data_IF_753072482781
#
_entry.id   IF_753072482781
#
_cell.length_a   1.000
_cell.length_b   1.000
_cell.length_c   1.000
_cell.angle_alpha   90.00
_cell.angle_beta   90.00
_cell.angle_gamma   90.00
#
_symmetry.space_group_name_H-M   'P 1'
#
loop_
_entity.id
_entity.type
_entity.pdbx_description
1 polymer ?
#
# COMPACT_ATOMS: atom_id res chain seq x y z
N UNK A 1 -59.44 27.01 -3.14
CA UNK A 1 -59.63 28.15 -2.91
C UNK A 1 -59.27 28.46 -1.41
N UNK A 2 -59.57 29.47 -0.77
CA UNK A 2 -58.57 29.61 0.48
C UNK A 2 -59.25 28.74 1.73
N UNK A 3 -58.37 28.67 2.67
CA UNK A 3 -58.42 27.89 3.82
C UNK A 3 -59.22 28.11 4.98
N UNK A 4 -59.02 26.79 6.33
CA UNK A 4 -58.36 27.46 7.61
C UNK A 4 -57.83 26.04 8.30
N UNK A 5 -57.55 25.92 9.65
CA UNK A 5 -56.56 26.42 10.24
C UNK A 5 -55.22 25.72 10.86
N UNK A 6 -54.63 26.49 11.19
CA UNK A 6 -53.75 25.67 12.81
C UNK A 6 -53.90 26.32 13.93
N UNK A 7 -53.50 25.15 14.76
CA UNK A 7 -53.44 24.82 16.49
C UNK A 7 -52.18 25.43 16.64
N UNK A 8 -51.99 25.77 18.46
CA UNK A 8 -50.66 25.30 18.69
C UNK A 8 -51.23 25.77 20.29
N UNK A 9 -50.52 24.83 20.86
CA UNK A 9 -50.45 25.06 22.41
C UNK A 9 -48.90 24.83 22.98
N UNK A 10 -48.61 25.43 24.74
CA UNK A 10 -47.88 25.25 24.93
C UNK A 10 -47.54 25.57 26.60
N UNK A 11 -46.69 25.82 27.42
CA UNK A 11 -46.53 25.82 28.76
C UNK A 11 -47.69 24.32 29.71
N UNK A 12 -47.26 23.93 30.60
CA UNK A 12 -46.75 24.18 31.80
C UNK A 12 -45.67 23.65 32.59
N UNK A 13 -44.76 23.94 33.39
CA UNK A 13 -44.12 23.65 34.41
C UNK A 13 -44.48 24.51 35.74
N UNK A 14 -44.31 24.40 37.13
CA UNK A 14 -43.31 23.33 37.83
C UNK A 14 -44.21 22.81 38.90
N UNK A 15 -43.32 22.14 39.87
CA UNK A 15 -43.51 21.64 41.16
C UNK A 15 -42.13 21.79 41.68
N UNK A 16 -41.92 22.06 42.91
CA UNK A 16 -40.50 22.47 44.13
C UNK A 16 -40.89 22.68 45.61
N UNK A 17 -40.08 21.94 46.58
CA UNK A 17 -39.92 21.82 47.86
C UNK A 17 -38.89 20.69 48.31
N UNK A 18 -38.04 21.61 48.93
CA UNK A 18 -37.86 21.51 50.59
C UNK A 18 -37.66 20.39 51.02
N UNK A 19 -37.19 20.23 52.69
CA UNK A 19 -35.94 20.77 52.91
C UNK A 19 -35.38 19.58 53.86
N UNK A 20 -33.55 19.88 54.28
CA UNK A 20 -33.27 19.51 55.29
C UNK A 20 -33.58 19.10 56.56
N UNK A 21 -32.66 18.31 57.23
CA UNK A 21 -31.12 18.31 57.65
C UNK A 21 -30.77 17.22 57.74
N UNK A 22 -29.74 16.47 58.44
CA UNK A 22 -28.65 16.90 59.25
C UNK A 22 -27.16 16.00 58.99
N UNK A 23 -26.16 15.67 59.36
CA UNK A 23 -25.19 16.29 59.70
C UNK A 23 -23.82 15.23 59.69
N UNK A 24 -22.46 15.89 59.81
CA UNK A 24 -20.97 15.48 59.53
C UNK A 24 -20.47 15.20 58.44
N UNK A 25 -18.84 14.86 58.13
CA UNK A 25 -18.49 16.63 58.25
C UNK A 25 -16.80 15.70 58.09
N UNK A 26 -16.17 16.24 57.35
CA UNK A 26 -14.62 15.74 57.77
C UNK A 26 -13.80 16.88 56.48
N UNK A 27 -12.52 18.02 57.31
CA UNK A 27 -12.09 18.87 56.54
C UNK A 27 -11.79 18.61 55.08
N UNK A 28 -11.45 20.52 54.40
CA UNK A 28 -10.90 20.04 53.28
C UNK A 28 -9.75 20.30 53.57
N UNK A 29 -8.93 20.00 52.05
CA UNK A 29 -7.48 20.18 51.84
C UNK A 29 -7.41 20.65 50.81
N UNK A 30 -6.59 21.71 50.13
CA UNK A 30 -6.31 22.08 48.86
C UNK A 30 -5.36 20.89 48.35
N UNK A 31 -5.29 20.93 47.65
CA UNK A 31 -4.42 20.47 46.25
C UNK A 31 -4.19 21.35 45.13
N UNK A 32 -3.47 21.05 44.10
CA UNK A 32 -3.66 22.43 42.78
C UNK A 32 -4.07 21.87 41.87
N UNK A 33 -4.60 22.57 40.50
CA UNK A 33 -5.14 21.88 39.62
C UNK A 33 -4.15 21.13 38.87
N UNK A 34 -3.87 19.88 38.41
CA UNK A 34 -3.17 19.28 37.55
C UNK A 34 -3.64 20.01 36.20
N UNK A 35 -2.83 20.73 35.33
CA UNK A 35 -2.83 21.14 34.19
C UNK A 35 -3.17 20.02 33.12
N UNK A 36 -4.28 19.93 32.75
CA UNK A 36 -4.05 18.49 31.61
C UNK A 36 -3.92 19.42 30.66
N UNK A 37 -2.47 18.17 30.40
CA UNK A 37 -1.89 18.43 29.04
C UNK A 37 -2.59 18.12 27.72
N UNK A 38 -3.16 18.28 27.54
CA UNK A 38 -3.90 18.18 26.12
C UNK A 38 -3.06 17.37 24.95
N UNK A 39 -2.27 16.37 24.88
CA UNK A 39 -1.37 16.16 24.09
C UNK A 39 -1.78 15.92 22.05
N UNK A 40 -1.60 17.33 21.83
CA UNK A 40 -2.58 17.24 20.48
C UNK A 40 -1.52 16.58 19.05
N UNK A 41 -1.40 15.00 19.21
CA UNK A 41 -0.84 14.26 18.73
C UNK A 41 -1.34 14.88 16.65
N UNK A 42 -0.88 15.78 16.32
CA UNK A 42 -1.12 16.16 14.82
C UNK A 42 -0.08 17.50 14.39
N UNK A 43 1.07 16.44 14.49
CA UNK A 43 2.14 17.46 13.56
C UNK A 43 3.14 16.25 13.11
N UNK A 44 3.97 16.13 12.09
CA UNK A 44 4.66 15.29 11.67
C UNK A 44 6.24 15.93 12.46
N UNK A 45 6.46 15.61 13.55
CA UNK A 45 7.52 16.23 14.14
C UNK A 45 8.78 15.53 14.06
N UNK A 46 9.50 15.96 12.44
CA UNK A 46 10.65 15.39 12.33
C UNK A 46 12.10 15.05 13.50
N UNK A 47 11.36 16.11 14.53
CA UNK A 47 12.52 16.56 15.66
C UNK A 47 12.09 15.98 16.94
N UNK A 48 11.41 15.47 16.88
CA UNK A 48 11.60 14.13 18.40
C UNK A 48 12.36 13.06 18.52
N UNK A 49 13.42 14.23 19.32
CA UNK A 49 14.54 13.71 20.16
C UNK A 49 15.00 12.66 19.94
N UNK A 50 15.81 12.56 18.69
CA UNK A 50 16.72 11.07 18.84
C UNK A 50 17.89 11.60 17.78
N UNK A 51 18.88 10.72 18.22
CA UNK A 51 20.50 10.97 17.25
C UNK A 51 20.76 10.14 15.98
N UNK A 52 18.91 9.36 15.80
CA UNK A 52 19.36 8.10 14.50
C UNK A 52 18.11 9.08 13.36
N UNK A 53 18.63 8.90 12.12
CA UNK A 53 17.79 8.90 10.99
C UNK A 53 16.55 8.17 10.83
N UNK A 54 15.42 8.47 10.77
CA UNK A 54 14.26 7.65 9.98
C UNK A 54 14.35 6.38 9.67
N UNK A 55 13.82 5.26 10.12
CA UNK A 55 14.52 3.88 9.78
C UNK A 55 13.27 3.84 8.45
N UNK A 56 13.73 3.43 7.34
CA UNK A 56 12.32 2.92 6.38
C UNK A 56 12.54 2.05 5.65
N UNK A 57 11.26 1.43 4.94
CA UNK A 57 11.12 -0.23 5.15
C UNK A 57 10.43 0.01 3.67
N UNK A 58 10.71 -0.59 2.95
CA UNK A 58 9.93 -1.17 1.71
C UNK A 58 9.38 -2.95 1.73
N UNK A 59 7.91 -3.22 1.35
CA UNK A 59 7.17 -4.02 1.51
C UNK A 59 6.64 -4.40 0.09
N UNK A 60 6.84 -5.26 -0.96
CA UNK A 60 7.06 -6.27 -1.86
C UNK A 60 6.42 -7.23 -2.39
N UNK A 61 5.03 -7.11 -2.24
CA UNK A 61 4.21 -8.61 -2.71
C UNK A 61 3.88 -8.05 -4.30
N UNK A 62 4.71 -8.51 -5.34
CA UNK A 62 4.33 -8.63 -6.99
C UNK A 62 2.50 -8.73 -7.26
N UNK A 63 2.12 -7.79 -7.91
CA UNK A 63 0.71 -7.79 -8.26
C UNK A 63 0.64 -9.07 -9.45
N UNK A 64 -0.47 -9.93 -9.19
CA UNK A 64 -0.64 -10.82 -10.41
C UNK A 64 0.06 -12.29 -10.40
N UNK A 65 0.95 -12.51 -9.31
CA UNK A 65 1.59 -13.65 -8.79
C UNK A 65 1.11 -14.83 -7.88
N UNK A 66 0.25 -14.85 -7.37
CA UNK A 66 -0.41 -15.65 -6.54
C UNK A 66 -0.13 -15.89 -5.42
N UNK A 67 0.46 -14.64 -4.76
CA UNK A 67 1.07 -14.94 -3.60
C UNK A 67 0.34 -15.52 -2.44
N UNK A 68 0.94 -15.99 -1.93
CA UNK A 68 0.44 -16.58 -0.35
C UNK A 68 -0.15 -15.73 0.78
N UNK A 69 0.55 -14.75 1.11
CA UNK A 69 -0.05 -13.24 1.33
C UNK A 69 0.15 -11.89 0.72
N UNK A 70 -0.37 -11.60 0.60
CA UNK A 70 -0.83 -10.72 -0.66
C UNK A 70 -1.27 -10.78 -2.25
N UNK A 71 -1.66 -12.04 -2.13
CA UNK A 71 -2.43 -12.58 -3.81
C UNK A 71 -3.63 -12.01 -3.87
N UNK A 72 -4.18 -11.66 -2.61
CA UNK A 72 -5.75 -11.28 -2.79
C UNK A 72 -6.35 -10.44 -1.88
N UNK A 73 -7.40 -9.54 -2.43
CA UNK A 73 -7.73 -7.85 -2.22
C UNK A 73 -7.57 -7.94 -0.26
N UNK A 74 -6.09 -7.36 -0.11
CA UNK A 74 -6.00 -6.76 1.22
C UNK A 74 -5.72 -7.89 2.56
N UNK A 75 -5.27 -8.84 1.81
CA UNK A 75 -4.71 -10.01 2.74
C UNK A 75 -3.38 -9.91 3.22
N UNK A 76 -2.17 -8.99 2.74
CA UNK A 76 -1.43 -8.59 3.37
C UNK A 76 -1.76 -7.14 4.21
N UNK A 77 -2.60 -6.19 4.39
CA UNK A 77 -2.55 -5.40 5.00
C UNK A 77 -2.76 -5.48 6.38
N UNK A 78 -2.94 -6.63 6.63
CA UNK A 78 -2.48 -6.94 8.48
C UNK A 78 -0.95 -7.22 8.54
N UNK A 79 -0.01 -7.18 7.51
CA UNK A 79 0.93 -7.49 7.66
C UNK A 79 2.02 -5.72 7.01
N UNK A 80 1.42 -5.23 6.70
CA UNK A 80 2.05 -3.80 6.53
C UNK A 80 1.57 -3.13 7.56
N UNK A 81 0.29 -3.11 8.43
CA UNK A 81 -0.32 -2.69 9.19
C UNK A 81 0.51 -3.05 11.06
N UNK A 82 1.79 -4.15 10.89
CA UNK A 82 2.08 -4.84 11.56
C UNK A 82 3.87 -4.02 11.33
N UNK A 83 3.87 -4.29 10.30
CA UNK A 83 5.15 -3.21 9.64
C UNK A 83 5.20 -2.22 10.08
N UNK A 84 4.14 -0.98 9.69
CA UNK A 84 3.96 0.35 9.81
C UNK A 84 4.55 0.74 11.42
N UNK A 85 3.93 -0.61 12.34
CA UNK A 85 4.07 -0.44 13.90
C UNK A 85 5.85 -0.49 14.29
N UNK A 86 6.30 -0.76 13.77
CA UNK A 86 8.05 -1.00 13.98
C UNK A 86 8.83 0.20 13.68
N UNK A 87 8.45 0.56 12.09
CA UNK A 87 9.28 1.25 11.35
C UNK A 87 8.74 2.80 11.42
N UNK A 88 9.62 3.77 11.22
CA UNK A 88 9.28 5.24 10.92
C UNK A 88 8.91 5.41 9.87
N UNK A 89 8.84 4.52 8.74
CA UNK A 89 8.30 5.13 6.97
C UNK A 89 8.06 3.87 6.69
N UNK A 90 6.88 3.63 5.82
CA UNK A 90 6.78 1.98 5.38
C UNK A 90 6.25 2.26 3.93
N UNK A 91 7.09 1.77 2.73
CA UNK A 91 6.83 2.13 1.41
C UNK A 91 6.04 0.82 1.23
N UNK A 92 4.44 0.68 0.50
CA UNK A 92 3.74 0.11 -0.04
C UNK A 92 2.74 -0.23 -0.83
N UNK A 93 2.74 -1.09 -1.96
CA UNK A 93 2.05 -0.36 -3.23
C UNK A 93 0.67 -0.72 -3.12
N UNK A 94 -0.07 -0.81 -4.02
CA UNK A 94 -1.56 -0.61 -4.24
C UNK A 94 -2.36 -2.05 -3.68
N UNK A 95 -1.20 -3.08 -4.32
CA UNK A 95 -1.74 -4.34 -4.09
C UNK A 95 -1.78 -4.88 -2.54
N UNK A 96 -0.50 -4.32 -1.87
CA UNK A 96 -0.47 -4.62 -0.76
C UNK A 96 -1.74 -3.70 0.26
N UNK A 97 -2.07 -2.34 -0.08
CA UNK A 97 -3.07 -1.96 0.82
C UNK A 97 -4.48 -1.55 0.34
N UNK A 98 -4.43 -2.01 -0.85
CA UNK A 98 -5.73 -2.29 -0.86
C UNK A 98 -6.84 -2.91 -0.80
N UNK A 99 -7.86 -2.95 0.11
CA UNK A 99 -8.57 -3.95 0.48
C UNK A 99 -10.60 -3.94 -0.07
N UNK A 100 -10.48 -3.62 -1.80
CA UNK A 100 -11.45 -3.37 -2.09
C UNK A 100 -12.67 -2.04 -1.13
N UNK A 101 -13.70 -2.55 -0.64
CA UNK A 101 -14.44 -1.54 0.13
C UNK A 101 -13.51 -1.28 1.63
N UNK A 102 -12.87 -2.03 2.20
CA UNK A 102 -12.10 -2.15 3.38
C UNK A 102 -10.59 -0.97 2.76
N UNK A 103 -10.22 0.00 3.87
CA UNK A 103 -9.10 0.34 3.68
C UNK A 103 -8.39 0.38 5.21
N UNK A 104 -6.96 0.57 5.60
CA UNK A 104 -7.22 1.14 7.10
C UNK A 104 -6.03 2.21 7.04
N UNK A 105 -6.40 3.61 7.76
CA UNK A 105 -5.83 4.58 7.70
C UNK A 105 -4.32 4.19 8.78
N UNK A 106 -2.87 4.60 7.85
CA UNK A 106 -2.26 4.17 8.27
C UNK A 106 -1.03 5.93 7.92
N UNK A 107 -0.63 6.70 8.92
CA UNK A 107 -0.02 7.96 8.78
C UNK A 107 1.43 7.76 8.68
N UNK A 108 2.74 6.66 8.54
CA UNK A 108 3.63 6.74 8.03
C UNK A 108 3.60 5.76 7.46
N UNK A 109 2.73 5.58 6.04
CA UNK A 109 2.81 4.45 5.16
C UNK A 109 3.10 5.52 3.72
N UNK A 110 3.37 5.19 2.82
CA UNK A 110 3.12 5.79 1.60
C UNK A 110 3.04 4.64 0.48
N UNK A 111 1.90 5.01 -0.17
CA UNK A 111 0.65 4.38 -1.10
C UNK A 111 2.05 4.77 -2.71
N UNK A 112 2.79 3.82 -2.77
CA UNK A 112 3.48 3.57 -4.52
C UNK A 112 3.19 3.03 -5.35
N UNK A 113 2.78 3.60 -6.37
CA UNK A 113 2.36 2.32 -7.23
C UNK A 113 3.84 1.57 -7.73
N UNK A 114 3.96 0.34 -8.74
CA UNK A 114 4.69 -0.53 -8.46
C UNK A 114 5.55 -0.48 -9.65
N UNK A 115 5.58 0.69 -10.68
CA UNK A 115 6.33 1.25 -11.50
C UNK A 115 7.16 2.21 -11.22
N UNK A 116 6.23 3.05 -10.20
CA UNK A 116 6.96 4.47 -9.69
C UNK A 116 8.02 3.64 -8.24
N UNK A 117 7.91 2.75 -7.91
CA UNK A 117 8.51 1.31 -6.78
C UNK A 117 9.72 1.35 -7.29
N UNK A 118 10.23 0.62 -8.32
CA UNK A 118 10.60 0.49 -9.86
C UNK A 118 11.75 1.66 -9.93
N UNK A 119 11.32 2.68 -10.46
CA UNK A 119 12.45 3.79 -10.72
C UNK A 119 12.55 4.70 -9.64
N UNK A 120 11.82 4.21 -7.96
CA UNK A 120 12.39 4.68 -7.01
C UNK A 120 13.68 4.21 -6.38
N UNK A 121 13.36 2.68 -6.68
CA UNK A 121 14.66 1.99 -6.29
C UNK A 121 15.96 1.64 -7.30
N UNK A 122 15.66 2.31 -8.59
CA UNK A 122 16.57 2.26 -9.49
C UNK A 122 17.34 3.94 -8.87
N UNK A 123 16.75 4.59 -7.71
CA UNK A 123 17.27 5.85 -7.73
C UNK A 123 17.14 7.13 -8.85
N UNK A 124 16.35 6.51 -9.73
CA UNK A 124 15.99 7.74 -10.93
C UNK A 124 14.70 8.48 -10.47
N UNK A 125 14.16 8.31 -9.85
CA UNK A 125 12.61 9.19 -9.02
C UNK A 125 12.88 9.23 -7.55
N UNK A 126 12.88 10.23 -6.86
CA UNK A 126 12.27 10.97 -5.37
C UNK A 126 10.86 10.60 -4.99
N UNK A 127 10.62 10.03 -3.75
CA UNK A 127 9.33 10.51 -3.44
C UNK A 127 9.14 11.34 -2.48
N UNK A 128 8.43 12.35 -2.95
CA UNK A 128 7.98 13.37 -1.98
C UNK A 128 6.71 13.40 -1.49
N UNK A 129 6.46 12.97 -0.11
CA UNK A 129 5.40 12.86 0.52
C UNK A 129 4.29 13.95 0.62
N UNK A 130 2.83 13.78 1.03
CA UNK A 130 1.72 15.19 0.67
C UNK A 130 1.15 15.26 2.04
N UNK A 131 0.98 16.24 1.95
CA UNK A 131 -0.02 16.27 3.19
C UNK A 131 -2.07 15.86 2.23
N UNK A 132 -2.00 16.37 1.17
CA UNK A 132 -3.28 16.22 0.66
C UNK A 132 -3.28 16.07 -0.88
N UNK A 133 -3.33 15.03 -1.84
CA UNK A 133 -3.68 15.53 -3.14
C UNK A 133 -4.91 16.13 -3.90
N UNK A 134 -4.87 16.07 -4.93
CA UNK A 134 -6.06 16.22 -5.71
C UNK A 134 -6.34 15.34 -6.89
N UNK A 135 -7.50 14.41 -6.41
CA UNK A 135 -7.39 13.41 -7.73
C UNK A 135 -8.77 13.41 -8.69
N UNK A 136 -8.32 13.05 -9.73
CA UNK A 136 -8.88 13.08 -10.61
C UNK A 136 -9.47 11.25 -10.82
N UNK A 137 -10.54 11.30 -11.54
CA UNK A 137 -10.94 10.31 -12.03
C UNK A 137 -11.26 10.07 -13.51
N UNK A 138 -10.91 8.65 -13.85
CA UNK A 138 -11.10 8.27 -14.94
C UNK A 138 -12.05 6.87 -15.60
N UNK A 139 -13.55 7.27 -15.78
CA UNK A 139 -13.84 5.90 -16.13
C UNK A 139 -13.96 5.67 -17.23
N UNK A 140 -13.63 4.53 -18.06
CA UNK A 140 -13.63 3.52 -19.36
C UNK A 140 -15.09 3.58 -19.84
N UNK A 141 -15.25 4.32 -20.80
CA UNK A 141 -16.66 4.22 -21.60
C UNK A 141 -17.18 3.19 -22.11
N UNK A 142 -16.25 1.90 -21.94
CA UNK A 142 -16.94 0.96 -21.68
C UNK A 142 -17.87 0.57 -20.46
N UNK A 143 -17.57 1.36 -19.41
CA UNK A 143 -18.96 0.75 -18.28
C UNK A 143 -20.07 1.19 -18.09
N UNK A 144 -20.69 0.63 -18.14
CA UNK A 144 -22.78 0.47 -18.18
C UNK A 144 -23.21 1.22 -17.39
N UNK A 145 -24.28 2.13 -17.93
CA UNK A 145 -24.89 3.31 -17.24
C UNK A 145 -24.81 3.34 -15.68
N UNK A 146 -25.37 1.53 -15.21
CA UNK A 146 -25.24 1.99 -14.11
C UNK A 146 -24.05 1.46 -13.02
N UNK A 147 -23.78 0.79 -13.62
CA UNK A 147 -21.87 0.33 -12.76
C UNK A 147 -21.39 1.59 -12.88
N UNK A 148 -21.71 2.46 -13.95
CA UNK A 148 -20.80 3.95 -13.67
C UNK A 148 -21.45 4.96 -12.74
N UNK A 149 -22.57 4.74 -12.77
CA UNK A 149 -23.11 5.30 -11.74
C UNK A 149 -23.29 4.83 -9.90
N UNK A 150 -22.49 3.36 -10.10
CA UNK A 150 -22.35 3.08 -8.96
C UNK A 150 -20.98 3.32 -7.93
N UNK A 151 -20.36 3.63 -8.88
CA UNK A 151 -18.58 4.26 -9.43
C UNK A 151 -18.64 5.64 -8.78
N UNK A 152 -19.17 6.66 -9.57
CA UNK A 152 -19.95 8.33 -8.84
C UNK A 152 -20.64 8.26 -7.71
N UNK A 153 -21.00 7.41 -7.54
CA UNK A 153 -21.62 7.58 -5.86
C UNK A 153 -20.62 7.22 -5.28
N UNK A 154 -19.53 6.06 -5.42
CA UNK A 154 -18.55 5.63 -3.94
C UNK A 154 -17.69 7.32 -4.44
N UNK A 155 -17.52 8.01 -5.51
CA UNK A 155 -16.66 9.05 -5.51
C UNK A 155 -17.31 10.16 -4.78
N UNK A 156 -18.48 10.59 -4.56
CA UNK A 156 -19.16 11.50 -3.78
C UNK A 156 -19.49 10.49 -2.33
N UNK A 157 -19.74 9.66 -2.53
CA UNK A 157 -19.54 9.00 -0.61
C UNK A 157 -17.91 9.31 -0.41
N UNK A 158 -16.98 8.87 -0.72
CA UNK A 158 -15.66 9.56 -0.22
C UNK A 158 -15.87 11.02 -0.19
N UNK A 159 -16.18 11.58 -0.97
CA UNK A 159 -16.15 13.34 -0.93
C UNK A 159 -16.68 13.79 0.63
N UNK A 160 -18.28 13.22 0.57
CA UNK A 160 -18.74 13.53 1.44
C UNK A 160 -18.54 13.08 3.13
N UNK A 161 -18.02 11.55 3.29
CA UNK A 161 -18.39 10.83 4.36
C UNK A 161 -17.05 11.02 4.91
N UNK A 162 -16.19 11.07 3.71
CA UNK A 162 -14.07 10.61 3.98
C UNK A 162 -13.43 11.92 4.22
N UNK A 163 -14.62 12.91 3.62
CA UNK A 163 -13.30 14.81 3.03
C UNK A 163 -12.43 14.78 2.01
N UNK A 164 -12.68 13.34 1.38
CA UNK A 164 -11.60 13.27 -0.06
C UNK A 164 -11.87 14.03 -0.92
N UNK A 165 -10.19 14.50 -1.52
CA UNK A 165 -10.38 15.65 -2.49
C UNK A 165 -10.44 15.20 -3.74
N UNK A 166 -11.56 14.06 -4.51
CA UNK A 166 -12.11 13.85 -5.55
C UNK A 166 -12.11 14.91 -6.48
N UNK A 167 -11.79 15.81 -6.94
CA UNK A 167 -11.92 16.95 -7.72
C UNK A 167 -12.92 16.87 -9.10
N UNK A 168 -12.64 16.03 -10.07
CA UNK A 168 -13.72 16.06 -11.75
C UNK A 168 -13.30 14.25 -12.07
N UNK A 169 -14.55 13.94 -12.63
CA UNK A 169 -14.35 12.75 -13.70
C UNK A 169 -14.42 13.47 -15.28
N UNK A 170 -13.72 12.35 -15.79
CA UNK A 170 -13.82 12.43 -17.60
C UNK A 170 -14.14 10.85 -17.57
N UNK A 171 -14.96 10.73 -19.09
CA UNK A 171 -15.55 9.53 -19.62
C UNK A 171 -13.60 9.11 -20.95
N UNK A 172 -13.40 7.73 -21.00
CA UNK A 172 -12.77 7.68 -22.03
C UNK A 172 -13.70 8.57 -23.34
N UNK A 173 -12.69 8.85 -24.72
CA UNK A 173 -13.40 8.56 -25.72
C UNK A 173 -14.17 7.13 -26.61
N UNK A 174 -13.19 6.41 -26.14
CA UNK A 174 -13.97 5.00 -26.32
C UNK A 174 -13.08 3.84 -25.27
N UNK A 175 -14.27 2.59 -25.30
CA UNK A 175 -13.54 1.75 -24.31
C UNK A 175 -12.15 1.17 -24.38
N UNK A 176 -11.67 1.18 -23.50
CA UNK A 176 -10.22 0.45 -23.22
C UNK A 176 -10.26 -0.61 -23.90
N UNK A 177 -11.00 -1.85 -23.89
CA UNK A 177 -11.15 -3.01 -23.98
C UNK A 177 -10.28 -3.97 -23.58
N UNK A 178 -10.45 -4.09 -22.53
CA UNK A 178 -9.76 -5.37 -21.61
C UNK A 178 -9.52 -6.73 -22.07
N UNK A 179 -8.73 -6.92 -21.77
CA UNK A 179 -7.91 -8.56 -22.63
C UNK A 179 -7.21 -9.05 -21.55
N UNK A 180 -7.22 -10.41 -20.80
CA UNK A 180 -6.62 -10.55 -19.41
C UNK A 180 -6.68 -12.14 -19.71
N UNK A 181 -5.46 -12.25 -18.89
CA UNK A 181 -4.62 -14.00 -19.41
C UNK A 181 -3.79 -14.26 -18.26
N UNK A 182 -3.67 -16.02 -17.55
CA UNK A 182 -2.25 -16.17 -17.23
C UNK A 182 -1.82 -17.03 -18.18
N UNK A 183 -0.25 -16.26 -18.20
CA UNK A 183 0.80 -16.29 -19.47
C UNK A 183 1.31 -18.03 -18.87
N UNK A 184 1.21 -18.92 -19.62
CA UNK A 184 1.42 -20.95 -19.69
C UNK A 184 2.77 -20.89 -19.05
N UNK A 185 3.54 -20.05 -19.07
CA UNK A 185 5.28 -20.48 -19.35
C UNK A 185 5.23 -19.87 -17.69
N UNK A 186 4.90 -18.75 -17.20
CA UNK A 186 5.27 -18.33 -15.57
C UNK A 186 4.23 -18.48 -14.77
N UNK A 187 3.12 -18.43 -15.08
CA UNK A 187 1.73 -18.51 -13.67
C UNK A 187 1.25 -17.14 -13.50
N UNK A 188 1.88 -16.38 -14.23
CA UNK A 188 1.67 -14.43 -13.26
C UNK A 188 0.57 -14.72 -14.51
N UNK A 189 -0.69 -13.78 -14.00
CA UNK A 189 -1.72 -12.75 -14.68
C UNK A 189 -1.48 -11.95 -15.24
N UNK A 190 -1.63 -11.49 -16.36
CA UNK A 190 -0.88 -9.96 -17.56
C UNK A 190 -2.14 -9.98 -18.37
N UNK A 191 -2.13 -8.98 -19.52
CA UNK A 191 -2.63 -8.84 -20.45
C UNK A 191 -2.66 -7.16 -20.98
N UNK A 192 -3.84 -6.56 -21.45
CA UNK A 192 -3.49 -5.25 -22.17
C UNK A 192 -4.81 -4.67 -22.26
N UNK A 193 -4.64 -3.27 -22.79
CA UNK A 193 -5.92 -2.52 -23.17
C UNK A 193 -5.71 -2.39 -24.86
N UNK A 194 -6.90 -2.63 -25.52
CA UNK A 194 -6.91 -2.04 -26.74
C UNK A 194 -6.71 -0.47 -27.05
N UNK A 195 -7.13 0.48 -26.14
CA UNK A 195 -7.51 1.90 -26.70
C UNK A 195 -6.56 2.65 -25.68
N UNK A 196 -5.23 1.97 -25.50
CA UNK A 196 -4.29 2.90 -24.44
C UNK A 196 -4.29 4.71 -24.84
N UNK A 197 -4.14 4.85 -26.03
CA UNK A 197 -4.51 6.19 -25.96
C UNK A 197 -5.72 6.69 -25.78
N UNK A 198 -6.50 6.48 -25.71
CA UNK A 198 -7.96 7.09 -25.15
C UNK A 198 -7.93 7.22 -23.30
N UNK A 199 -6.96 6.26 -22.99
CA UNK A 199 -6.75 6.53 -21.30
C UNK A 199 -5.87 7.81 -21.56
N UNK A 200 -5.12 7.49 -22.03
CA UNK A 200 -3.98 9.22 -21.69
C UNK A 200 -4.37 10.05 -22.42
N UNK A 201 -5.09 10.15 -23.37
CA UNK A 201 -6.04 11.55 -23.62
C UNK A 201 -7.01 11.76 -22.51
N UNK A 202 -7.64 11.35 -21.74
CA UNK A 202 -8.38 11.37 -20.61
C UNK A 202 -7.81 11.81 -19.60
N UNK A 203 -6.56 11.07 -18.88
CA UNK A 203 -5.97 11.38 -18.15
C UNK A 203 -5.08 12.77 -18.42
N UNK A 204 -4.58 13.07 -19.39
CA UNK A 204 -3.96 14.54 -20.12
C UNK A 204 -4.87 15.47 -19.67
N UNK A 205 -6.05 15.35 -19.60
CA UNK A 205 -7.07 16.11 -19.95
C UNK A 205 -7.66 16.74 -18.44
N UNK A 206 -7.80 16.03 -17.29
CA UNK A 206 -7.84 15.74 -15.98
C UNK A 206 -6.94 16.75 -15.46
N UNK A 207 -5.26 16.82 -15.72
CA UNK A 207 -3.97 17.35 -15.49
C UNK A 207 -3.95 18.65 -16.32
N UNK A 208 -4.05 18.60 -17.17
CA UNK A 208 -4.46 20.09 -17.83
C UNK A 208 -5.15 20.60 -17.98
N UNK A 209 -6.86 20.40 -17.02
CA UNK A 209 -7.99 21.38 -16.82
C UNK A 209 -8.42 21.52 -15.51
N UNK A 210 -8.35 20.02 -14.91
CA UNK A 210 -8.92 19.78 -13.47
C UNK A 210 -8.17 20.30 -12.59
N UNK A 211 -6.10 20.48 -13.03
CA UNK A 211 -5.31 20.12 -12.30
C UNK A 211 -4.96 19.55 -11.19
N UNK A 212 -5.71 18.37 -11.41
CA UNK A 212 -5.56 17.10 -10.57
C UNK A 212 -3.79 16.65 -10.23
N UNK A 213 -3.19 15.93 -9.32
CA UNK A 213 -2.07 15.72 -9.27
C UNK A 213 -1.93 13.87 -8.70
N UNK A 214 -3.45 13.49 -8.80
CA UNK A 214 -3.22 11.86 -8.52
C UNK A 214 -4.65 11.76 -9.29
N UNK A 215 -4.58 10.06 -9.57
CA UNK A 215 -5.99 9.74 -10.56
C UNK A 215 -6.58 8.01 -10.25
N UNK A 216 -7.43 7.82 -10.37
CA UNK A 216 -8.30 7.01 -10.13
C UNK A 216 -8.51 6.37 -11.48
N UNK A 217 -8.08 5.45 -11.99
CA UNK A 217 -8.66 4.98 -12.70
C UNK A 217 -9.92 3.74 -13.19
N UNK A 218 -11.17 3.68 -13.44
CA UNK A 218 -12.09 2.83 -13.33
C UNK A 218 -12.06 2.19 -15.13
N UNK A 219 -11.19 0.87 -15.15
CA UNK A 219 -11.77 0.13 -16.05
C UNK A 219 -12.60 -0.92 -16.35
N UNK A 220 -13.53 -0.76 -17.38
CA UNK A 220 -14.57 -2.06 -17.66
C UNK A 220 -13.73 -3.20 -18.03
N UNK A 221 -13.47 -4.30 -17.01
CA UNK A 221 -12.95 -5.61 -17.32
C UNK A 221 -13.97 -6.33 -18.07
N UNK A 222 -13.60 -7.53 -18.81
CA UNK A 222 -14.07 -8.66 -18.79
C UNK A 222 -14.82 -9.47 -17.29
N UNK A 223 -16.45 -9.70 -17.71
CA UNK A 223 -17.14 -10.56 -16.85
C UNK A 223 -16.48 -12.03 -17.00
N UNK A 224 -16.06 -12.56 -15.77
CA UNK A 224 -15.70 -13.83 -15.92
C UNK A 224 -17.08 -15.02 -15.40
N UNK A 225 -16.79 -16.24 -16.22
CA UNK A 225 -17.44 -17.11 -15.70
C UNK A 225 -16.76 -17.74 -14.41
N UNK A 226 -17.59 -18.29 -13.86
CA UNK A 226 -17.77 -18.79 -12.02
C UNK A 226 -16.69 -19.97 -12.11
N UNK A 227 -16.44 -20.95 -13.13
CA UNK A 227 -15.70 -21.62 -13.20
C UNK A 227 -14.59 -21.60 -13.38
N UNK A 228 -14.02 -20.09 -13.97
CA UNK A 228 -12.68 -20.05 -14.15
C UNK A 228 -12.05 -18.91 -13.03
N UNK A 229 -12.67 -18.13 -11.84
CA UNK A 229 -12.78 -17.64 -10.70
C UNK A 229 -12.77 -18.66 -9.26
N UNK A 230 -13.40 -19.61 -9.41
CA UNK A 230 -13.69 -20.44 -8.03
C UNK A 230 -12.24 -20.75 -7.08
N UNK A 231 -11.67 -21.24 -7.80
CA UNK A 231 -9.78 -21.36 -7.32
C UNK A 231 -9.68 -19.99 -6.38
N UNK A 232 -9.87 -19.16 -6.41
CA UNK A 232 -9.37 -17.84 -6.28
C UNK A 232 -10.07 -17.70 -5.54
N UNK A 233 -11.64 -17.56 -5.50
CA UNK A 233 -12.74 -17.36 -4.65
C UNK A 233 -12.45 -18.37 -3.79
N UNK A 234 -11.93 -19.50 -3.22
CA UNK A 234 -11.52 -20.35 -2.33
C UNK A 234 -10.21 -19.85 -1.71
N UNK A 235 -9.60 -19.00 -2.02
CA UNK A 235 -8.23 -18.32 -1.46
C UNK A 235 -7.31 -19.44 -2.19
N UNK A 236 -7.27 -19.78 -3.14
CA UNK A 236 -5.71 -20.58 -3.82
C UNK A 236 -5.68 -20.19 -5.44
N UNK A 237 -4.41 -20.15 -5.71
CA UNK A 237 -4.14 -19.86 -7.23
C UNK A 237 -3.84 -18.32 -6.94
N UNK A 238 -4.12 -17.66 -8.45
CA UNK A 238 -4.07 -16.54 -8.90
C UNK A 238 -4.80 -15.46 -9.36
N UNK A 239 -5.03 -14.28 -9.33
CA UNK A 239 -6.14 -13.33 -9.68
C UNK A 239 -5.90 -13.44 -11.26
N UNK A 240 -6.66 -13.20 -12.09
CA UNK A 240 -6.68 -12.86 -12.78
C UNK A 240 -6.88 -11.28 -13.85
N UNK A 241 -7.41 -11.03 -12.59
CA UNK A 241 -7.43 -9.25 -12.91
C UNK A 241 -5.94 -8.25 -12.69
N UNK A 242 -5.38 -8.47 -11.89
CA UNK A 242 -4.43 -8.02 -11.51
C UNK A 242 -3.17 -7.59 -12.42
N UNK A 243 -3.35 -8.40 -13.06
CA UNK A 243 -2.06 -8.54 -13.95
C UNK A 243 -2.49 -6.96 -15.17
N UNK A 244 -3.42 -6.81 -15.59
CA UNK A 244 -3.95 -6.07 -16.37
C UNK A 244 -3.83 -4.82 -15.83
N UNK A 245 -4.65 -4.62 -14.55
CA UNK A 245 -4.39 -3.51 -13.30
C UNK A 245 -3.33 -2.62 -13.24
N UNK A 246 -2.19 -3.50 -12.75
CA UNK A 246 -0.68 -3.30 -12.98
C UNK A 246 -0.71 -2.23 -14.17
N UNK A 247 -1.19 -2.93 -15.78
CA UNK A 247 -0.44 -2.48 -16.92
C UNK A 247 -1.15 -1.21 -17.18
N UNK A 248 -2.88 -1.06 -16.40
CA UNK A 248 -2.97 0.35 -16.72
C UNK A 248 -2.43 1.25 -15.83
N UNK A 249 -2.29 0.90 -14.29
CA UNK A 249 -1.73 2.03 -13.96
C UNK A 249 0.07 2.38 -14.27
N UNK A 250 0.68 1.25 -14.09
CA UNK A 250 1.69 1.71 -15.11
C UNK A 250 2.02 2.47 -15.83
N UNK A 251 1.13 2.09 -17.21
CA UNK A 251 1.20 3.23 -18.21
C UNK A 251 0.86 4.72 -18.19
N UNK A 252 0.33 4.62 -16.57
CA UNK A 252 -0.65 6.31 -16.87
C UNK A 252 0.98 6.93 -15.37
N UNK A 253 0.94 6.34 -14.74
CA UNK A 253 2.63 6.54 -13.61
C UNK A 253 3.66 7.05 -14.78
N UNK A 254 3.70 6.36 -16.10
CA UNK A 254 4.96 6.14 -16.94
C UNK A 254 5.04 7.33 -17.94
N UNK A 255 4.05 7.78 -18.24
CA UNK A 255 3.52 8.72 -19.36
C UNK A 255 3.68 10.18 -18.32
N UNK A 256 3.08 10.21 -17.15
CA UNK A 256 2.69 11.84 -16.48
C UNK A 256 3.65 11.30 -15.21
N UNK A 257 4.14 10.77 -14.80
CA UNK A 257 4.67 10.71 -13.43
C UNK A 257 4.17 10.93 -12.31
N UNK A 258 2.74 11.06 -12.27
CA UNK A 258 1.90 11.34 -11.23
C UNK A 258 0.96 9.72 -10.17
N UNK A 259 1.27 10.03 -9.20
CA UNK A 259 0.83 8.71 -8.90
C UNK A 259 -0.76 8.26 -9.42
N UNK A 260 -0.85 7.02 -9.99
CA UNK A 260 -1.81 6.50 -10.53
C UNK A 260 -2.63 5.01 -9.69
N UNK A 261 -3.22 4.57 -9.37
CA UNK A 261 -4.15 3.17 -8.74
C UNK A 261 -5.45 3.05 -9.41
N UNK A 262 -5.75 1.77 -10.05
CA UNK A 262 -6.78 1.36 -10.60
C UNK A 262 -7.80 0.71 -9.67
N UNK A 263 -9.11 0.43 -10.03
CA UNK A 263 -10.09 -0.38 -9.59
C UNK A 263 -11.46 -1.15 -10.75
N UNK A 264 -11.48 -1.86 -10.49
CA UNK A 264 -11.85 -2.92 -12.22
C UNK A 264 -13.90 -2.26 -12.05
N UNK A 265 -14.11 -1.86 -12.92
CA UNK A 265 -15.85 -2.43 -12.89
C UNK A 265 -16.27 -3.47 -13.30
N UNK A 266 -16.86 -4.85 -12.59
CA UNK A 266 -17.22 -5.45 -13.11
C UNK A 266 -18.39 -5.73 -12.45
N UNK A 267 -19.53 -6.57 -13.31
CA UNK A 267 -20.75 -7.27 -12.95
C UNK A 267 -20.53 -7.91 -11.56
N UNK A 268 -21.82 -7.69 -10.57
CA UNK A 268 -21.78 -8.40 -9.11
C UNK A 268 -21.68 -9.70 -9.19
N UNK A 269 -20.94 -10.43 -8.84
CA UNK A 269 -20.95 -11.97 -9.19
C UNK A 269 -22.27 -12.46 -8.42
N UNK A 270 -22.53 -13.80 -8.21
CA UNK A 270 -23.49 -14.13 -7.38
C UNK A 270 -23.33 -14.71 -5.78
N UNK A 271 -23.91 -14.31 -5.52
CA UNK A 271 -23.47 -15.01 -3.87
C UNK A 271 -23.01 -16.06 -3.46
N UNK A 272 -21.75 -16.16 -3.13
CA UNK A 272 -20.83 -17.46 -2.61
C UNK A 272 -21.21 -17.67 -1.39
N UNK A 273 -21.32 -19.25 -0.84
CA UNK A 273 -21.67 -19.11 0.48
C UNK A 273 -20.30 -20.09 1.12
N UNK A 274 -19.41 -20.29 0.07
CA UNK A 274 -18.40 -20.97 0.27
C UNK A 274 -16.92 -20.30 0.00
N UNK A 275 -16.80 -19.07 0.10
CA UNK A 275 -16.07 -17.92 -0.06
C UNK A 275 -14.86 -18.17 1.12
N UNK A 276 -13.22 -17.80 0.30
CA UNK A 276 -12.31 -17.79 1.18
C UNK A 276 -12.33 -16.75 2.12
N UNK A 277 -12.10 -16.13 3.50
CA UNK A 277 -11.77 -15.21 4.43
C UNK A 277 -10.32 -14.36 3.64
N UNK A 278 -10.03 -14.81 2.49
CA UNK A 278 -8.96 -13.94 2.02
C UNK A 278 -9.74 -13.20 0.92
N UNK A 279 -10.50 -13.64 -0.18
CA UNK A 279 -11.29 -12.73 -1.48
C UNK A 279 -12.50 -12.18 -0.77
N UNK A 280 -12.92 -12.21 0.79
CA UNK A 280 -14.07 -12.00 1.15
C UNK A 280 -14.25 -10.39 1.36
N UNK A 281 -13.21 -9.53 0.86
CA UNK A 281 -13.39 -8.62 0.85
C UNK A 281 -14.13 -7.96 -0.72
N UNK A 282 -14.09 -8.59 -1.54
CA UNK A 282 -14.36 -8.21 -2.71
C UNK A 282 -16.16 -7.91 -3.25
N UNK A 283 -16.11 -8.74 -2.12
CA UNK A 283 -18.14 -8.98 -2.30
C UNK A 283 -18.66 -7.94 -1.04
N UNK A 284 -17.94 -7.37 -0.41
CA UNK A 284 -18.85 -5.93 0.18
C UNK A 284 -18.79 -4.95 -0.85
N UNK A 285 -18.67 -5.03 -2.00
CA UNK A 285 -19.44 -3.71 -3.00
C UNK A 285 -18.79 -3.93 -4.85
N UNK A 286 -19.65 -3.17 -5.01
CA UNK A 286 -19.14 -2.86 -6.58
C UNK A 286 -18.42 -2.70 -7.35
N UNK A 287 -17.17 -2.18 -6.52
CA UNK A 287 -16.91 -0.78 -7.31
C UNK A 287 -15.11 -1.02 -7.09
N UNK A 288 -14.29 -1.81 -5.73
CA UNK A 288 -13.06 -1.58 -5.27
C UNK A 288 -12.62 -0.39 -5.08
N UNK A 289 -13.22 0.96 -5.39
CA UNK A 289 -12.55 2.06 -5.67
C UNK A 289 -12.28 3.02 -4.05
N UNK A 290 -13.21 2.63 -3.58
CA UNK A 290 -12.95 3.34 -1.66
C UNK A 290 -11.61 3.23 -1.60
N UNK A 291 -10.87 2.03 -1.44
CA UNK A 291 -9.46 2.22 -0.83
C UNK A 291 -8.46 2.63 -2.08
N UNK A 292 -8.74 2.65 -3.14
CA UNK A 292 -7.90 3.43 -4.42
C UNK A 292 -8.10 4.36 -3.80
N UNK A 293 -8.89 5.44 -3.45
CA UNK A 293 -9.65 6.67 -3.26
C UNK A 293 -8.62 7.37 -2.01
N UNK A 294 -8.49 6.55 -0.90
CA UNK A 294 -8.33 6.56 0.27
C UNK A 294 -6.48 6.56 -0.29
N UNK A 295 -5.73 5.81 -0.78
CA UNK A 295 -4.61 5.82 -0.69
C UNK A 295 -3.94 6.89 -1.78
N UNK A 296 -5.11 6.91 -2.78
CA UNK A 296 -4.55 8.07 -3.39
C UNK A 296 -4.60 9.38 -2.92
N UNK A 297 -5.08 9.64 -1.92
CA UNK A 297 -5.22 10.76 -1.02
C UNK A 297 -3.80 11.44 -0.84
N UNK A 298 -3.37 10.32 -0.25
CA UNK A 298 -1.99 11.35 0.80
C UNK A 298 -0.94 10.32 -0.14
N UNK A 299 -1.06 9.63 -1.46
CA UNK A 299 0.15 8.96 -1.83
C UNK A 299 1.49 9.98 -2.51
N UNK A 300 2.58 9.83 -2.31
CA UNK A 300 3.79 10.82 -2.53
C UNK A 300 4.02 11.06 -4.20
N UNK A 301 4.07 12.65 -4.39
CA UNK A 301 4.73 12.96 -5.73
C UNK A 301 5.77 12.39 -6.01
N UNK A 302 5.89 11.79 -7.49
CA UNK A 302 7.02 11.27 -7.67
C UNK A 302 8.26 12.72 -8.65
N UNK A 303 9.53 12.54 -8.23
CA UNK A 303 10.19 13.72 -8.25
C UNK A 303 11.29 12.59 -9.53
N UNK A 304 11.48 12.84 -10.62
CA UNK A 304 12.06 12.35 -11.58
C UNK A 304 13.66 13.31 -11.01
N UNK A 305 14.88 12.52 -11.49
CA UNK A 305 16.18 12.99 -10.97
C UNK A 305 17.11 14.23 -12.11
N UNK A 306 15.99 14.68 -13.04
CA UNK A 306 15.84 15.98 -14.08
C UNK A 306 15.71 16.81 -12.66
N UNK A 307 15.03 16.79 -11.67
CA UNK A 307 14.62 18.11 -10.58
C UNK A 307 14.94 17.97 -9.11
N UNK A 308 16.91 17.15 -9.06
CA UNK A 308 17.31 16.75 -8.06
C UNK A 308 17.29 18.18 -6.65
N UNK A 309 17.51 19.74 -7.59
CA UNK A 309 17.65 21.07 -6.61
C UNK A 309 16.00 20.71 -5.62
N UNK A 310 15.41 19.50 -6.18
CA UNK A 310 13.46 20.06 -5.31
C UNK A 310 13.27 18.93 -4.75
N UNK A 311 14.54 18.04 -4.59
CA UNK A 311 14.08 17.02 -3.67
C UNK A 311 14.31 17.37 -2.35
N UNK A 312 14.76 18.69 -1.90
CA UNK A 312 14.68 18.75 -0.09
C UNK A 312 13.43 17.81 0.20
N UNK A 313 12.98 17.22 1.55
CA UNK A 313 11.99 16.66 2.15
C UNK A 313 11.43 15.88 1.27
N UNK A 314 12.30 15.22 0.38
CA UNK A 314 12.00 14.32 -0.45
C UNK A 314 12.69 12.43 0.32
N UNK A 315 11.79 11.41 0.23
CA UNK A 315 12.68 10.37 0.42
C UNK A 315 13.56 9.91 -0.66
N UNK A 316 14.61 9.20 -0.63
CA UNK A 316 15.39 9.05 -1.74
C UNK A 316 15.66 7.34 -1.81
N UNK A 317 15.98 6.35 -2.71
CA UNK A 317 16.11 5.11 -3.03
C UNK A 317 17.22 4.77 -1.56
N UNK A 318 18.61 5.66 -0.69
CA UNK A 318 19.42 5.61 -0.30
C UNK A 318 18.66 5.56 1.24
N UNK A 319 17.86 6.40 1.52
CA UNK A 319 16.81 6.03 2.63
C UNK A 319 16.31 5.08 3.53
N UNK A 320 16.33 4.28 2.58
CA UNK A 320 15.51 2.60 2.75
C UNK A 320 16.47 1.41 3.48
N UNK A 321 16.34 1.59 4.57
CA UNK A 321 17.04 0.85 5.71
C UNK A 321 16.85 -1.00 5.39
N UNK A 322 15.40 -1.28 4.50
CA UNK A 322 15.20 -2.18 4.54
C UNK A 322 13.85 -3.13 3.52
N UNK A 323 14.41 -3.64 2.85
CA UNK A 323 12.95 -4.10 1.73
C UNK A 323 12.50 -6.38 2.23
N UNK A 324 11.38 -6.08 2.34
CA UNK A 324 10.78 -6.98 2.47
C UNK A 324 10.07 -7.63 1.28
N UNK A 325 10.00 -9.34 1.02
CA UNK A 325 9.31 -9.67 -0.50
C UNK A 325 9.04 -11.17 -0.28
N UNK A 326 8.25 -12.13 -0.94
CA UNK A 326 8.47 -13.58 -1.32
C UNK A 326 9.89 -14.16 -1.55
N UNK A 327 10.28 -15.05 -1.06
CA UNK A 327 11.28 -16.04 -1.32
C UNK A 327 11.49 -15.99 -2.49
N UNK A 328 10.40 -16.22 -3.23
CA UNK A 328 11.06 -16.78 -5.25
C UNK A 328 10.77 -15.49 -5.84
N UNK A 329 10.24 -14.48 -5.19
CA UNK A 329 10.23 -13.20 -6.06
C UNK A 329 11.41 -12.33 -6.13
N UNK A 330 12.60 -12.06 -6.01
CA UNK A 330 13.81 -11.36 -6.07
C UNK A 330 14.04 -10.71 -7.58
N UNK A 331 13.05 -11.47 -8.15
CA UNK A 331 13.69 -10.77 -9.88
C UNK A 331 13.14 -9.90 -9.89
N UNK A 332 11.88 -9.06 -9.54
CA UNK A 332 11.37 -7.99 -10.12
C UNK A 332 12.26 -6.47 -10.14
N UNK A 333 12.56 -5.89 -10.95
CA UNK A 333 12.93 -4.62 -11.18
C UNK A 333 13.42 -4.39 -9.90
N UNK A 334 12.59 -3.38 -9.50
CA UNK A 334 12.55 -2.27 -7.75
C UNK A 334 13.84 -3.78 -6.88
N UNK A 335 13.26 -4.86 -6.54
CA UNK A 335 14.22 -5.79 -6.31
C UNK A 335 15.73 -6.00 -6.21
N UNK A 336 15.84 -6.37 -7.64
CA UNK A 336 16.84 -6.13 -8.22
C UNK A 336 17.97 -4.73 -7.74
N UNK A 337 17.36 -3.78 -8.26
CA UNK A 337 17.63 -2.26 -8.17
C UNK A 337 18.44 -2.16 -6.59
N UNK A 338 17.49 -2.82 -5.67
CA UNK A 338 18.30 -2.53 -4.14
C UNK A 338 19.33 -3.26 -3.83
N UNK A 339 18.91 -4.91 -4.56
CA UNK A 339 20.31 -5.96 -4.05
C UNK A 339 21.44 -5.75 -4.63
N UNK A 340 21.57 -4.55 -6.24
CA UNK A 340 22.73 -4.30 -6.81
C UNK A 340 23.32 -2.63 -6.85
N UNK A 341 22.39 -2.05 -5.18
CA UNK A 341 22.97 -0.54 -4.66
C UNK A 341 24.45 -0.61 -4.30
N UNK A 342 25.32 -0.01 -4.61
CA UNK A 342 26.72 -0.13 -4.71
C UNK A 342 27.35 1.34 -3.66
N UNK A 343 26.21 2.08 -3.41
CA UNK A 343 26.32 3.14 -2.66
C UNK A 343 25.93 2.72 -1.05
N UNK A 344 24.74 2.28 -1.06
CA UNK A 344 23.83 2.07 -0.24
C UNK A 344 22.73 0.70 -0.15
N UNK A 345 23.42 -0.46 0.16
CA UNK A 345 22.34 -1.60 0.18
C UNK A 345 21.82 -2.34 1.22
N UNK A 346 20.17 -2.00 1.18
CA UNK A 346 19.76 -1.87 2.34
C UNK A 346 19.41 -3.44 3.06
N UNK A 347 18.86 -4.02 4.20
CA UNK A 347 18.33 -5.04 4.50
C UNK A 347 17.64 -6.24 3.87
N UNK A 348 17.96 -6.47 2.80
CA UNK A 348 16.33 -7.58 2.45
C UNK A 348 16.33 -8.68 3.06
N UNK A 349 14.80 -9.29 3.11
CA UNK A 349 14.08 -9.99 3.84
C UNK A 349 13.68 -10.72 2.80
N UNK A 350 13.74 -11.98 2.92
CA UNK A 350 12.87 -12.96 1.87
C UNK A 350 12.08 -13.99 3.13
N UNK A 351 11.03 -14.14 2.58
CA UNK A 351 9.70 -14.53 3.92
C UNK A 351 9.42 -15.84 3.03
N UNK A 352 9.89 -17.16 3.65
CA UNK A 352 9.37 -18.60 2.99
C UNK A 352 8.25 -18.66 2.72
N UNK A 353 6.93 -18.66 4.11
CA UNK A 353 6.01 -18.80 3.92
C UNK A 353 5.19 -18.12 2.81
N UNK A 354 5.94 -16.78 2.62
CA UNK A 354 5.14 -16.42 1.22
C UNK A 354 5.66 -16.92 -0.38
N UNK A 355 4.86 -17.69 -0.65
CA UNK A 355 5.24 -18.66 -1.81
C UNK A 355 4.60 -17.63 -3.41
N UNK A 356 5.31 -18.06 -4.48
CA UNK A 356 4.16 -17.89 -5.61
C UNK A 356 4.40 -18.43 -6.52
N UNK A 357 3.51 -17.99 -7.72
CA UNK A 357 4.02 -19.00 -9.02
C UNK A 357 5.41 -18.83 -9.92
N UNK A 358 6.67 -17.89 -8.65
CA UNK A 358 7.67 -17.75 -9.48
C UNK A 358 9.07 -19.08 -9.19
N UNK A 359 10.15 -18.10 -9.68
CA UNK A 359 11.31 -19.42 -8.83
C UNK A 359 12.62 -18.17 -8.95
N UNK A 360 12.39 -17.22 -9.14
CA UNK A 360 13.65 -15.99 -8.92
C UNK A 360 14.37 -15.52 -7.45
N UNK A 361 14.36 -16.78 -6.97
CA UNK A 361 14.87 -16.83 -5.41
C UNK A 361 16.20 -16.12 -5.50
N UNK A 362 16.64 -16.01 -4.01
CA UNK A 362 18.13 -15.32 -3.77
C UNK A 362 19.12 -15.77 -4.41
N UNK A 363 18.67 -16.86 -4.18
CA UNK A 363 20.24 -18.43 -4.24
C UNK A 363 20.77 -18.48 -5.57
N UNK A 364 19.63 -18.43 -6.63
CA UNK A 364 19.38 -18.35 -8.27
C UNK A 364 19.91 -17.02 -8.46
N UNK A 365 19.82 -15.88 -8.21
CA UNK A 365 19.92 -14.50 -8.79
C UNK A 365 21.29 -14.40 -7.61
N UNK A 366 22.00 -14.76 -6.87
CA UNK A 366 22.99 -14.12 -6.41
C UNK A 366 23.00 -12.92 -5.53
N UNK A 367 21.79 -13.24 -4.72
CA UNK A 367 21.93 -12.21 -3.55
C UNK A 367 21.63 -12.31 -2.02
N UNK A 368 22.53 -11.23 -1.80
CA UNK A 368 22.44 -11.53 -0.18
C UNK A 368 20.89 -11.31 0.50
N UNK A 369 20.40 -11.60 1.58
CA UNK A 369 19.19 -11.76 2.23
C UNK A 369 19.44 -12.38 3.49
N UNK A 370 18.37 -12.20 4.22
CA UNK A 370 17.90 -12.60 5.44
C UNK A 370 16.38 -13.20 5.12
N UNK A 371 16.95 -14.72 5.12
CA UNK A 371 15.81 -15.29 4.67
C UNK A 371 15.22 -15.61 6.41
N UNK A 372 13.62 -15.58 6.23
CA UNK A 372 12.89 -15.76 7.41
C UNK A 372 11.75 -16.68 7.34
N UNK A 373 11.35 -17.58 7.70
CA UNK A 373 10.40 -18.81 7.63
C UNK A 373 9.00 -18.03 7.30
N UNK A 374 8.66 -17.06 7.96
CA UNK A 374 7.11 -15.65 8.07
C UNK A 374 7.30 -14.79 8.66
N UNK A 375 6.66 -14.19 8.07
CA UNK A 375 6.19 -12.44 8.79
C UNK A 375 6.46 -11.45 10.06
N UNK A 376 6.21 -12.82 10.97
CA UNK A 376 6.48 -12.47 12.56
C UNK A 376 7.51 -12.18 12.89
N UNK A 377 8.56 -12.99 12.13
CA UNK A 377 10.13 -13.12 12.27
C UNK A 377 10.38 -12.28 11.40
N UNK A 378 10.02 -11.20 10.33
CA UNK A 378 10.45 -10.36 9.69
C UNK A 378 10.10 -9.23 9.56
N UNK A 379 9.01 -9.18 10.71
CA UNK A 379 8.55 -7.90 11.71
C UNK A 379 9.98 -7.82 13.09
N UNK A 380 10.68 -8.91 13.37
CA UNK A 380 11.23 -9.39 14.38
C UNK A 380 12.79 -9.09 13.95
N UNK A 381 13.47 -9.16 12.72
CA UNK A 381 14.24 -8.72 12.45
C UNK A 381 14.53 -7.13 12.10
N UNK A 382 13.01 -7.12 11.99
CA UNK A 382 13.67 -5.36 11.59
C UNK A 382 13.29 -4.49 12.49
N UNK A 383 12.74 -4.73 13.59
CA UNK A 383 12.52 -4.56 14.91
C UNK A 383 13.95 -4.68 15.60
N UNK A 384 14.89 -6.02 15.25
CA UNK A 384 16.33 -5.66 15.65
C UNK A 384 16.79 -4.59 14.61
N UNK A 385 17.02 -4.59 13.71
CA UNK A 385 17.86 -3.82 12.77
C UNK A 385 17.47 -2.02 13.33
N UNK A 386 16.37 -1.77 13.12
CA UNK A 386 15.77 -0.42 13.65
C UNK A 386 16.60 -0.04 15.09
N UNK A 387 16.91 -1.02 15.94
CA UNK A 387 17.40 -0.70 17.40
C UNK A 387 19.20 -0.48 17.08
N UNK A 388 19.34 -1.07 16.02
CA UNK A 388 21.04 -0.83 15.71
C UNK A 388 21.88 -2.47 15.92
N UNK A 389 20.58 -3.80 16.24
CA UNK A 389 21.12 -4.78 16.85
C UNK A 389 20.97 -5.68 15.55
N UNK A 390 22.44 -6.66 14.89
CA UNK A 390 22.59 -7.08 14.10
C UNK A 390 21.35 -8.27 14.59
N UNK A 391 20.71 -9.21 13.72
CA UNK A 391 19.36 -9.68 13.72
C UNK A 391 20.16 -11.16 14.17
N UNK A 392 21.29 -11.44 13.67
CA UNK A 392 22.05 -12.91 13.97
C UNK A 392 22.40 -13.11 15.52
N UNK A 393 22.64 -12.11 16.17
CA UNK A 393 22.53 -11.59 17.44
C UNK A 393 21.65 -12.20 18.18
N UNK A 394 20.48 -12.71 18.29
CA UNK A 394 19.42 -12.90 18.50
C UNK A 394 18.72 -14.22 17.98
N UNK A 395 19.61 -15.37 17.58
CA UNK A 395 19.76 -16.80 16.84
C UNK A 395 20.43 -17.25 17.85
N UNK A 396 19.91 -18.22 18.64
CA UNK A 396 20.73 -19.41 19.53
C UNK A 396 21.78 -19.83 19.32
N UNK A 397 22.35 -20.00 17.90
CA UNK A 397 24.04 -20.28 17.58
C UNK A 397 24.46 -19.07 16.32
N UNK A 398 23.78 -17.71 16.56
CA UNK A 398 24.11 -17.16 15.57
C UNK A 398 25.43 -16.32 15.32
N UNK A 399 25.75 -16.06 17.05
CA UNK A 399 27.66 -15.64 16.95
C UNK A 399 28.52 -16.46 16.88
N UNK A 400 29.43 -16.58 16.61
CA UNK A 400 30.69 -17.21 16.01
C UNK A 400 31.43 -15.90 16.45
N UNK A 401 33.12 -16.49 17.21
CA UNK A 401 34.23 -16.20 16.98
C UNK A 401 34.86 -14.88 16.55
N UNK A 402 34.83 -13.78 16.72
CA UNK A 402 35.64 -12.85 15.91
C UNK A 402 36.65 -13.36 15.12
N UNK A 403 36.79 -13.27 13.55
CA UNK A 403 37.38 -13.81 12.95
C UNK A 403 38.24 -12.60 12.83
N UNK A 404 39.72 -13.46 12.92
CA UNK A 404 40.98 -12.30 12.90
C UNK A 404 41.35 -12.42 11.05
N UNK A 405 41.67 -11.04 10.46
CA UNK A 405 41.38 -11.13 9.18
C UNK A 405 43.21 -10.79 9.11
N UNK A 406 43.88 -12.11 8.92
CA UNK A 406 45.30 -12.73 8.43
C UNK A 406 45.63 -11.83 7.05
N UNK A 407 46.41 -11.04 6.91
CA UNK A 407 46.54 -9.85 5.45
C UNK A 407 47.72 -10.77 4.91
N UNK A 408 48.31 -11.75 5.54
CA UNK A 408 49.28 -12.80 5.17
C UNK A 408 49.11 -14.36 4.69
N UNK A 409 49.16 -14.55 3.59
CA UNK A 409 49.58 -15.43 3.46
C UNK A 409 50.37 -16.42 3.70
N UNK A 410 51.01 -17.27 4.96
CA UNK A 410 51.82 -17.83 4.64
C UNK A 410 52.19 -19.63 3.68
N UNK A 411 53.04 -18.62 2.63
CA UNK A 411 53.53 -19.80 1.25
C UNK A 411 52.34 -19.78 0.38
N UNK A 412 52.37 -18.75 -0.15
CA UNK A 412 52.42 -18.97 -1.76
C UNK A 412 51.84 -19.55 -3.04
N UNK A 413 50.37 -20.43 -1.99
CA UNK A 413 49.56 -21.00 -3.48
C UNK A 413 48.06 -20.25 -3.22
N UNK A 414 47.63 -20.42 -4.66
CA UNK A 414 46.06 -19.64 -3.89
C UNK A 414 45.23 -20.79 -3.82
N UNK A 415 44.25 -20.17 -3.25
CA UNK A 415 43.19 -20.82 -2.25
C UNK A 415 42.22 -20.71 -2.96
N UNK A 416 41.61 -22.10 -3.35
CA UNK A 416 40.16 -22.17 -4.39
C UNK A 416 39.33 -21.84 -3.07
N UNK A 417 38.26 -20.84 -3.62
CA UNK A 417 37.43 -20.09 -3.07
C UNK A 417 35.96 -21.52 -3.39
N UNK A 418 35.96 -22.51 -2.31
CA UNK A 418 34.60 -22.88 -3.34
C UNK A 418 33.37 -21.82 -2.11
N UNK A 419 32.24 -22.02 -2.67
CA UNK A 419 31.61 -21.04 -1.87
C UNK A 419 30.65 -22.23 -0.70
N UNK A 420 30.39 -22.14 0.69
CA UNK A 420 29.86 -22.78 1.66
C UNK A 420 28.45 -22.47 1.02
N UNK A 421 27.97 -23.73 1.16
CA UNK A 421 26.34 -24.13 1.13
C UNK A 421 26.22 -24.05 2.82
N UNK A 422 25.40 -23.34 3.03
CA UNK A 422 24.57 -23.58 4.01
C UNK A 422 23.11 -24.27 3.79
N UNK A 423 22.65 -25.75 4.79
CA UNK A 423 21.25 -26.17 5.30
C UNK A 423 21.16 -25.19 6.08
#
# INVERSE_FOLDING_TARGET
>A
MIPPPKMSLHLSNPIQLQIFPRRNGFRAKSQPSAATSSVSCSAINRYSAGCKRQYTSVMIVPTGVGAAIGGYAGDALPVARALASVVDCLIAHPNILNAAMLYWPMHNVLYVEGYALDRFAEGLWALKPVHQNRIGLVLDAGIEEELRIRHLQVADAARASLGLPVMEYVVTETPLVVEKWIDPKTGKSTGRIRHPASLLSAVQTLINRSKVNAVAVVGRFPDDDVEETDNYRQGMGVDALAGVEAVISHLVVKEFQVPCAHAPALSPTPLCKSLSPKSAAEELGYTFLPCVLSGLSNAPQYLSKSAESLWKDCILANDVDSVILPIDACGGDGALAFARSNQYKPLIIAVEENETVLSDTPDSLGIDVVKVSNYWEAIGVIAAHKAGIDPYSLRRNGINNTKCLSTTAPNGYPISSAPQRFN
#
